data_IF_441627686696
#
_entry.id   IF_441627686696
#
_cell.length_a   1.000
_cell.length_b   1.000
_cell.length_c   1.000
_cell.angle_alpha   90.00
_cell.angle_beta   90.00
_cell.angle_gamma   90.00
#
_symmetry.space_group_name_H-M   'P 1'
#
loop_
_entity.id
_entity.type
_entity.pdbx_description
1 polymer ?
#
# COMPACT_ATOMS: atom_id res chain seq x y z
N UNK A 1 -38.47 -16.02 21.34
CA UNK A 1 -38.47 -15.03 20.14
C UNK A 1 -37.44 -14.45 19.23
N UNK A 2 -37.63 -14.42 18.23
CA UNK A 2 -37.14 -12.95 17.21
C UNK A 2 -35.67 -13.51 16.61
N UNK A 3 -35.29 -13.63 15.50
CA UNK A 3 -35.79 -12.59 14.37
C UNK A 3 -35.06 -13.86 12.95
N UNK A 4 -35.79 -13.97 11.92
CA UNK A 4 -35.14 -13.57 10.75
C UNK A 4 -33.75 -13.81 9.71
N UNK A 5 -33.69 -15.07 9.57
CA UNK A 5 -33.91 -15.17 8.04
C UNK A 5 -32.99 -14.18 7.10
N UNK A 6 -31.79 -15.02 6.51
CA UNK A 6 -31.08 -13.65 5.23
C UNK A 6 -30.88 -14.83 4.14
N UNK A 7 -31.58 -15.05 3.31
CA UNK A 7 -32.02 -15.65 2.24
C UNK A 7 -30.48 -15.83 1.17
N UNK A 8 -29.95 -16.72 0.67
CA UNK A 8 -29.01 -16.98 -0.26
C UNK A 8 -29.80 -17.59 -1.70
N UNK A 9 -29.40 -17.15 -2.97
CA UNK A 9 -30.07 -17.55 -4.11
C UNK A 9 -30.09 -18.74 -4.58
N UNK A 10 -31.22 -19.40 -5.05
CA UNK A 10 -32.34 -19.56 -6.12
C UNK A 10 -31.15 -19.96 -7.10
N UNK A 11 -30.52 -21.17 -7.71
CA UNK A 11 -29.95 -21.63 -9.36
C UNK A 11 -30.63 -23.05 -8.90
N UNK A 12 -30.81 -23.25 -9.88
CA UNK A 12 -31.12 -25.09 -10.42
C UNK A 12 -31.93 -25.25 -10.02
N UNK A 13 -33.36 -25.26 -10.26
CA UNK A 13 -34.71 -26.04 -9.38
C UNK A 13 -34.87 -27.02 -11.05
N UNK A 14 -34.55 -28.62 -10.72
CA UNK A 14 -34.14 -29.25 -12.14
C UNK A 14 -33.95 -30.63 -11.66
N UNK A 15 -34.04 -31.56 -10.81
CA UNK A 15 -34.09 -33.01 -10.93
C UNK A 15 -33.01 -33.93 -9.59
N UNK A 16 -33.71 -33.79 -8.54
CA UNK A 16 -33.46 -35.00 -7.46
C UNK A 16 -34.84 -34.61 -6.52
N UNK A 17 -35.22 -35.44 -6.34
CA UNK A 17 -36.47 -36.00 -5.29
C UNK A 17 -35.69 -35.69 -4.23
N UNK A 18 -37.05 -34.91 -3.61
CA UNK A 18 -36.50 -34.31 -2.09
C UNK A 18 -37.37 -35.59 -0.73
N UNK A 19 -36.68 -36.57 -0.77
CA UNK A 19 -36.63 -37.25 0.37
C UNK A 19 -35.43 -38.08 1.47
N UNK A 20 -34.29 -37.03 1.15
CA UNK A 20 -32.99 -37.55 2.25
C UNK A 20 -33.06 -36.70 3.50
N UNK A 21 -33.34 -37.63 4.55
CA UNK A 21 -32.86 -36.83 5.78
C UNK A 21 -31.36 -36.56 6.31
N UNK A 22 -30.92 -35.36 5.58
CA UNK A 22 -29.19 -35.14 5.96
C UNK A 22 -29.25 -34.60 7.49
N UNK A 23 -28.25 -35.19 7.92
CA UNK A 23 -28.10 -35.02 9.51
C UNK A 23 -26.13 -34.48 9.11
N UNK A 24 -26.41 -32.76 8.97
CA UNK A 24 -25.00 -32.44 9.12
C UNK A 24 -24.31 -31.73 10.44
N UNK A 25 -23.34 -32.42 10.76
CA UNK A 25 -22.65 -32.12 11.75
C UNK A 25 -21.49 -31.13 11.48
N UNK A 26 -21.15 -29.78 11.66
CA UNK A 26 -19.89 -28.87 11.57
C UNK A 26 -19.44 -28.94 12.93
N UNK A 27 -18.04 -29.36 12.58
CA UNK A 27 -17.13 -29.35 13.89
C UNK A 27 -16.03 -28.12 12.66
N UNK A 28 -15.69 -26.91 13.49
CA UNK A 28 -14.86 -26.21 12.95
C UNK A 28 -13.59 -26.17 14.09
N UNK A 29 -12.51 -26.00 13.11
CA UNK A 29 -11.26 -26.09 14.20
C UNK A 29 -10.49 -24.13 13.89
N UNK A 30 -10.76 -23.53 14.92
CA UNK A 30 -10.04 -22.45 15.12
C UNK A 30 -8.95 -22.11 14.23
N UNK A 31 -7.92 -21.49 13.14
CA UNK A 31 -6.86 -21.71 12.89
C UNK A 31 -6.28 -19.97 13.28
N UNK A 32 -5.40 -19.72 13.85
CA UNK A 32 -5.02 -18.08 14.10
C UNK A 32 -4.24 -18.15 13.25
N UNK A 33 -3.94 -16.83 12.97
CA UNK A 33 -2.34 -16.46 11.60
C UNK A 33 -1.77 -15.87 12.95
N UNK A 34 -0.43 -15.99 12.63
CA UNK A 34 0.49 -15.65 13.69
C UNK A 34 0.39 -13.77 13.06
N UNK A 35 0.11 -12.52 14.31
CA UNK A 35 0.45 -11.47 13.10
C UNK A 35 2.09 -10.89 13.18
N UNK A 36 2.46 -11.58 14.41
CA UNK A 36 3.99 -10.90 13.59
C UNK A 36 4.59 -11.68 12.95
N UNK A 37 4.47 -12.74 12.36
CA UNK A 37 5.00 -13.44 11.13
C UNK A 37 4.71 -12.63 10.08
N UNK A 38 3.06 -12.43 9.84
CA UNK A 38 2.43 -11.35 8.45
C UNK A 38 3.31 -10.17 8.68
N UNK A 39 3.43 -9.96 10.06
CA UNK A 39 3.90 -8.23 9.74
C UNK A 39 5.56 -8.30 9.29
N UNK A 40 6.46 -9.19 9.84
CA UNK A 40 7.72 -9.07 8.87
C UNK A 40 7.81 -9.14 7.83
N UNK A 41 7.26 -10.43 7.36
CA UNK A 41 7.12 -10.47 5.79
C UNK A 41 6.34 -9.69 5.00
N UNK A 42 5.44 -9.00 4.80
CA UNK A 42 4.14 -7.96 4.52
C UNK A 42 4.76 -6.59 4.58
N UNK A 43 4.57 -6.05 5.37
CA UNK A 43 4.98 -4.80 6.50
C UNK A 43 6.54 -3.84 6.26
N UNK A 44 7.07 -5.16 6.83
CA UNK A 44 8.74 -4.65 6.57
C UNK A 44 9.63 -4.37 5.80
N UNK A 45 9.24 -4.86 4.54
CA UNK A 45 10.29 -4.63 3.31
C UNK A 45 9.67 -3.30 2.76
N UNK A 46 8.18 -2.97 2.61
CA UNK A 46 7.62 -1.89 2.65
C UNK A 46 8.47 -0.60 3.19
N UNK A 47 8.86 -1.12 4.51
CA UNK A 47 9.37 0.30 5.53
C UNK A 47 11.04 0.64 5.03
N UNK A 48 11.61 -0.80 4.30
CA UNK A 48 12.52 -0.38 3.73
C UNK A 48 12.68 -0.08 2.84
N UNK A 49 12.03 -0.07 1.57
CA UNK A 49 11.74 0.71 0.23
C UNK A 49 11.59 1.74 0.46
N UNK A 50 10.42 2.13 1.44
CA UNK A 50 10.19 3.28 1.43
C UNK A 50 11.23 4.25 2.14
N UNK A 51 11.81 4.20 3.27
CA UNK A 51 13.24 4.82 4.19
C UNK A 51 14.16 4.90 2.58
N UNK A 52 14.14 3.93 1.73
CA UNK A 52 15.67 4.25 0.45
C UNK A 52 14.85 5.62 -0.19
N UNK A 53 13.80 5.53 -0.61
CA UNK A 53 13.12 6.24 -1.32
C UNK A 53 13.02 7.80 -0.90
N UNK A 54 13.25 7.86 0.90
CA UNK A 54 13.36 9.23 1.41
C UNK A 54 14.94 9.67 1.32
N UNK A 55 15.41 8.90 1.18
CA UNK A 55 17.12 8.85 1.41
C UNK A 55 17.40 9.51 -0.16
N UNK A 56 16.72 9.61 -1.23
CA UNK A 56 16.67 10.66 -2.11
C UNK A 56 17.18 11.80 -1.83
N UNK A 57 16.10 12.21 -1.50
CA UNK A 57 16.04 13.68 -0.97
C UNK A 57 17.72 13.93 0.00
N UNK A 58 18.49 13.49 0.83
CA UNK A 58 19.64 13.72 1.07
C UNK A 58 20.56 13.95 0.02
N UNK A 59 20.31 13.01 -1.44
CA UNK A 59 21.31 13.70 -2.46
C UNK A 59 21.60 15.14 -2.52
N UNK A 60 22.89 15.50 -3.37
CA UNK A 60 22.51 16.76 -3.56
C UNK A 60 21.54 17.27 -4.82
N UNK A 61 20.75 18.45 -5.09
CA UNK A 61 19.93 18.61 -6.25
C UNK A 61 21.00 18.39 -7.36
N UNK A 62 22.00 18.80 -7.49
CA UNK A 62 23.32 19.09 -8.91
C UNK A 62 23.52 17.30 -8.98
N UNK A 63 23.14 16.08 -8.57
CA UNK A 63 23.21 14.83 -8.48
C UNK A 63 21.73 14.51 -9.36
N UNK A 64 20.92 15.02 -10.24
CA UNK A 64 20.02 14.19 -10.49
C UNK A 64 19.71 13.16 -10.89
N UNK A 65 20.85 12.38 -11.93
CA UNK A 65 20.64 11.33 -12.26
C UNK A 65 20.50 10.27 -11.10
N UNK A 66 21.30 10.23 -10.02
CA UNK A 66 21.05 9.68 -8.88
C UNK A 66 20.20 9.49 -8.28
N UNK A 67 19.26 10.51 -8.45
CA UNK A 67 18.01 11.11 -7.26
C UNK A 67 17.25 9.96 -8.37
N UNK A 68 16.50 10.32 -9.73
CA UNK A 68 15.92 9.14 -10.66
C UNK A 68 16.16 8.24 -10.24
N UNK A 69 17.54 7.70 -10.42
CA UNK A 69 17.63 6.26 -10.53
C UNK A 69 17.05 5.60 -9.22
N UNK A 70 17.48 6.50 -8.11
CA UNK A 70 16.56 5.72 -6.75
C UNK A 70 15.13 5.58 -7.14
N UNK A 71 14.54 6.60 -7.28
CA UNK A 71 13.20 6.98 -7.48
C UNK A 71 12.81 5.85 -7.99
N UNK A 72 13.14 5.48 -9.36
CA UNK A 72 12.70 4.90 -10.18
C UNK A 72 12.57 3.27 -10.25
N UNK A 73 13.94 3.04 -9.84
CA UNK A 73 14.64 1.56 -8.96
C UNK A 73 13.32 1.05 -7.17
N UNK A 74 13.43 2.59 -6.99
CA UNK A 74 12.52 2.04 -5.45
C UNK A 74 10.62 1.62 -5.89
N UNK A 75 10.26 2.69 -7.11
CA UNK A 75 9.25 2.17 -7.62
C UNK A 75 8.74 1.59 -8.03
N UNK A 76 9.84 0.40 -9.02
CA UNK A 76 9.95 -0.85 -9.56
C UNK A 76 10.04 -1.82 -8.90
N UNK A 77 10.59 -1.88 -7.44
CA UNK A 77 11.12 -2.98 -6.47
C UNK A 77 9.75 -2.62 -5.73
N UNK A 78 8.61 -1.79 -5.50
CA UNK A 78 7.73 -1.87 -4.81
C UNK A 78 6.23 -2.11 -5.95
N UNK A 79 6.51 -2.03 -7.08
CA UNK A 79 5.64 -2.93 -7.97
C UNK A 79 5.97 -4.08 -7.68
N UNK A 80 7.45 -4.88 -8.18
CA UNK A 80 7.80 -6.21 -7.66
C UNK A 80 6.99 -6.78 -6.79
N UNK A 81 6.98 -5.73 -5.67
CA UNK A 81 6.73 -6.32 -4.35
C UNK A 81 5.18 -6.67 -4.16
N UNK A 82 4.55 -5.46 -4.68
CA UNK A 82 2.76 -5.82 -4.81
C UNK A 82 2.24 -6.99 -5.41
N UNK A 83 3.24 -7.20 -6.49
CA UNK A 83 2.57 -7.87 -7.28
C UNK A 83 2.68 -9.73 -6.61
N UNK A 84 4.04 -9.78 -5.67
CA UNK A 84 4.70 -11.02 -5.08
C UNK A 84 3.86 -11.00 -3.77
N UNK A 85 3.31 -10.26 -3.02
CA UNK A 85 2.82 -10.70 -1.83
C UNK A 85 1.68 -10.76 -1.56
N UNK A 86 0.07 -10.69 -2.89
CA UNK A 86 -0.90 -11.48 -2.96
C UNK A 86 -0.73 -12.86 -3.60
N UNK A 87 -0.09 -13.12 -4.19
CA UNK A 87 -0.22 -14.76 -4.90
C UNK A 87 0.00 -15.73 -4.15
N UNK A 88 -0.57 -15.59 -2.50
CA UNK A 88 -1.05 -16.67 -2.25
C UNK A 88 -2.68 -16.44 -1.67
N UNK A 89 -3.05 -15.54 -2.20
CA UNK A 89 -4.76 -15.04 -1.49
C UNK A 89 -5.49 -14.98 -2.93
N UNK A 90 -6.96 -15.39 -2.21
CA UNK A 90 -8.30 -15.87 -4.33
C UNK A 90 -8.23 -14.08 -4.13
N UNK A 91 -8.62 -13.85 -5.11
CA UNK A 91 -8.93 -12.29 -5.91
C UNK A 91 -10.23 -12.13 -5.39
N UNK A 92 -10.15 -10.92 -4.65
CA UNK A 92 -11.17 -10.59 -3.54
C UNK A 92 -11.72 -9.21 -4.52
N UNK A 93 -12.93 -9.36 -4.01
CA UNK A 93 -13.81 -8.07 -5.34
C UNK A 93 -14.05 -6.29 -4.24
N UNK A 94 -13.01 -6.95 -3.25
CA UNK A 94 -12.80 -4.87 -2.12
C UNK A 94 -10.87 -5.36 -2.02
N UNK A 95 -10.68 -3.86 -2.20
CA UNK A 95 -9.74 -3.04 -1.43
C UNK A 95 -9.08 -4.18 -0.08
N UNK A 96 -7.83 -4.30 -0.49
CA UNK A 96 -7.58 -5.31 1.33
C UNK A 96 -6.66 -4.27 1.43
N UNK A 97 -6.79 -4.61 2.82
CA UNK A 97 -5.75 -3.05 3.69
C UNK A 97 -4.34 -3.31 2.90
N UNK A 98 -3.78 -3.97 2.94
CA UNK A 98 -2.58 -4.40 2.19
C UNK A 98 -2.59 -3.39 0.83
N UNK A 99 -3.34 -3.60 -0.12
CA UNK A 99 -3.91 -2.37 -1.40
C UNK A 99 -3.95 -1.48 -1.14
N UNK A 100 -4.60 -0.81 0.02
CA UNK A 100 -4.52 0.99 0.25
C UNK A 100 -3.04 1.12 0.90
N UNK A 101 -2.45 0.68 2.00
CA UNK A 101 -1.23 0.83 1.96
C UNK A 101 -0.02 0.95 0.74
N UNK A 102 -0.41 0.23 -0.12
CA UNK A 102 0.54 0.27 -1.65
C UNK A 102 0.11 1.89 -2.16
N UNK A 103 -1.61 2.08 -2.19
CA UNK A 103 -1.43 3.14 -2.61
C UNK A 103 -1.02 4.53 -2.43
N UNK A 104 -1.15 4.60 -0.64
CA UNK A 104 -0.36 5.37 -0.26
C UNK A 104 1.18 5.68 -0.69
N UNK A 105 1.91 4.33 -0.86
CA UNK A 105 3.29 4.39 -0.71
C UNK A 105 3.70 4.89 -1.99
N UNK A 106 2.66 4.66 -3.04
CA UNK A 106 2.80 4.85 -4.74
C UNK A 106 2.80 6.32 -4.78
N UNK A 107 1.58 7.51 -4.33
CA UNK A 107 1.47 8.52 -3.69
C UNK A 107 2.75 9.33 -3.53
N UNK A 108 3.35 8.91 -2.68
CA UNK A 108 4.46 9.32 -2.19
C UNK A 108 6.02 9.22 -2.74
N UNK A 109 6.00 7.92 -3.43
CA UNK A 109 7.06 7.95 -4.78
C UNK A 109 6.46 8.92 -5.58
N UNK A 110 5.51 8.84 -6.47
CA UNK A 110 5.35 9.92 -7.20
C UNK A 110 5.07 11.45 -7.15
N UNK A 111 5.42 11.61 -5.42
CA UNK A 111 5.14 12.80 -4.95
C UNK A 111 6.94 13.16 -4.89
N UNK A 112 8.12 12.57 -4.28
CA UNK A 112 9.27 12.20 -3.92
C UNK A 112 9.87 12.83 -5.80
N UNK A 113 9.23 11.96 -7.09
CA UNK A 113 9.44 12.08 -8.17
C UNK A 113 8.94 13.68 -8.63
N UNK A 114 8.06 13.81 -8.50
CA UNK A 114 7.76 15.14 -8.67
C UNK A 114 8.58 16.40 -7.99
N UNK A 115 8.56 16.06 -7.18
CA UNK A 115 9.97 17.04 -5.87
C UNK A 115 11.01 17.09 -6.80
N UNK A 116 11.57 15.97 -7.39
CA UNK A 116 13.06 15.55 -8.18
C UNK A 116 13.04 16.55 -9.23
N UNK A 117 11.86 16.13 -9.66
CA UNK A 117 12.00 16.92 -11.11
C UNK A 117 11.92 18.75 -11.11
N UNK A 118 11.21 19.16 -10.33
CA UNK A 118 10.73 20.02 -10.17
C UNK A 118 12.30 20.87 -9.72
N UNK A 119 12.90 20.62 -9.14
CA UNK A 119 14.32 20.72 -8.42
C UNK A 119 15.19 21.18 -9.12
N UNK A 120 15.32 19.79 -10.08
CA UNK A 120 16.06 19.73 -11.29
C UNK A 120 15.86 21.46 -12.76
N UNK A 121 14.48 21.70 -12.78
CA UNK A 121 13.78 22.25 -13.68
C UNK A 121 14.49 23.90 -12.55
N UNK A 122 14.55 23.98 -11.45
CA UNK A 122 14.83 25.16 -10.82
C UNK A 122 16.46 25.36 -10.68
N UNK A 123 17.24 23.96 -10.68
CA UNK A 123 18.73 24.26 -11.20
C UNK A 123 19.10 24.49 -12.28
N UNK A 124 18.23 23.89 -13.64
CA UNK A 124 18.56 24.54 -14.77
C UNK A 124 18.47 25.75 -15.40
N UNK A 125 17.76 26.48 -14.20
CA UNK A 125 17.73 27.78 -14.74
C UNK A 125 18.11 28.53 -13.98
N UNK A 126 19.55 28.15 -13.47
CA UNK A 126 20.55 28.98 -13.05
C UNK A 126 20.36 29.15 -10.92
N UNK A 127 18.97 28.74 -10.95
CA UNK A 127 18.49 29.49 -9.32
C UNK A 127 18.89 28.28 -8.47
N UNK A 128 20.23 28.04 -8.00
CA UNK A 128 20.82 26.87 -7.19
C UNK A 128 19.93 27.10 -6.02
N UNK A 129 20.35 28.69 -5.60
CA UNK A 129 19.68 28.76 -4.24
C UNK A 129 18.80 28.43 -3.84
N UNK A 130 17.51 28.86 -5.07
CA UNK A 130 15.81 28.61 -4.93
C UNK A 130 16.02 27.16 -4.68
N UNK A 131 16.79 26.37 -5.63
CA UNK A 131 16.50 24.97 -5.60
C UNK A 131 16.36 24.62 -3.92
N UNK A 132 17.66 25.13 -3.83
CA UNK A 132 18.13 24.53 -1.89
C UNK A 132 17.05 25.01 -0.94
N UNK A 133 16.57 26.12 -1.34
CA UNK A 133 15.72 26.75 -0.20
C UNK A 133 14.21 25.94 -0.47
N UNK A 134 13.99 25.75 -1.59
CA UNK A 134 12.76 24.76 -1.99
C UNK A 134 13.05 23.57 -1.61
N UNK A 135 13.84 22.88 -1.78
CA UNK A 135 13.97 21.62 -0.92
C UNK A 135 13.84 21.55 0.45
N UNK A 136 14.43 22.40 0.88
CA UNK A 136 15.09 22.47 2.47
C UNK A 136 13.81 23.09 3.07
N UNK A 137 12.65 23.30 2.68
CA UNK A 137 11.19 23.89 2.81
C UNK A 137 10.40 22.17 2.79
N UNK A 138 10.64 21.99 1.60
CA UNK A 138 9.46 20.58 1.39
C UNK A 138 10.68 19.30 2.39
N UNK A 139 11.72 18.88 2.38
CA UNK A 139 12.47 17.97 2.67
C UNK A 139 12.07 18.38 4.71
N UNK A 140 11.18 19.33 5.17
CA UNK A 140 10.91 19.83 6.10
C UNK A 140 9.68 19.24 6.64
N UNK A 141 9.46 19.67 5.55
CA UNK A 141 7.61 19.02 5.31
C UNK A 141 7.16 17.69 5.29
N UNK A 142 8.52 16.63 4.38
CA UNK A 142 7.81 15.69 4.33
C UNK A 142 8.22 14.60 5.13
N UNK A 143 8.61 14.54 6.15
CA UNK A 143 7.64 13.66 7.32
C UNK A 143 6.45 13.89 7.69
N UNK A 144 6.41 15.57 7.88
CA UNK A 144 4.46 15.87 8.19
C UNK A 144 3.77 14.89 7.00
N UNK A 145 3.96 15.09 5.83
CA UNK A 145 3.54 14.55 4.67
C UNK A 145 3.53 13.35 4.68
N UNK A 146 4.54 12.33 4.93
CA UNK A 146 4.15 10.88 4.93
C UNK A 146 3.41 11.03 6.61
N UNK A 147 3.58 11.28 7.73
CA UNK A 147 2.85 11.31 8.71
C UNK A 147 1.34 11.24 8.36
N UNK A 148 1.19 12.82 7.85
CA UNK A 148 0.02 12.97 7.07
C UNK A 148 -0.63 12.31 6.16
N UNK A 149 0.05 11.68 5.51
CA UNK A 149 -0.52 10.35 4.38
C UNK A 149 -0.60 8.76 5.50
N UNK A 150 0.48 8.80 6.48
CA UNK A 150 0.04 7.34 6.99
C UNK A 150 -0.96 7.64 8.04
N UNK A 151 -1.39 8.88 8.64
CA UNK A 151 -2.82 8.61 9.82
C UNK A 151 -3.93 8.55 9.15
N UNK A 152 -4.60 9.02 8.09
CA UNK A 152 -5.84 9.09 7.53
C UNK A 152 -5.86 7.12 7.08
N UNK A 153 -4.83 6.44 6.49
CA UNK A 153 -5.21 5.19 6.14
C UNK A 153 -4.80 4.31 7.41
N UNK A 154 -4.03 4.67 8.19
CA UNK A 154 -4.25 3.91 9.69
C UNK A 154 -5.14 3.91 10.41
N UNK A 155 -6.24 5.02 10.19
CA UNK A 155 -7.36 5.41 11.26
C UNK A 155 -8.12 4.92 10.43
N UNK A 156 -8.79 4.64 9.52
CA UNK A 156 -9.84 3.97 8.77
C UNK A 156 -10.04 2.27 8.92
N UNK A 157 -8.90 1.62 9.46
CA UNK A 157 -9.23 0.43 10.05
C UNK A 157 -10.55 -0.31 10.64
N UNK A 158 -10.85 1.26 11.34
CA UNK A 158 -12.22 1.31 12.47
C UNK A 158 -13.20 1.16 11.42
N UNK A 159 -13.95 2.11 10.51
CA UNK A 159 -15.25 2.40 9.94
C UNK A 159 -15.85 1.79 8.39
N UNK A 160 -15.44 0.65 8.18
CA UNK A 160 -15.83 -0.58 7.24
C UNK A 160 -15.63 -1.67 7.69
#
# INVERSE_FOLDING_TARGET
MTKRKVLLPTVAAGVLEADENFSKFVSGVAVYRSKVSSFFKTIFPIIIITLISLLSFSISVKNFGQRIGICVTTLMSTVGYHLAAPSGLPPLGYLMLFDRIMLVIYSLFLYNLIVSVQSMRLVEANRIEEAQKFESGIQNLLPAVTIALFIPYVLVPGLI
#
